data_IF_889872420403
#
_entry.id   IF_889872420403
#
_cell.length_a   1.000
_cell.length_b   1.000
_cell.length_c   1.000
_cell.angle_alpha   90.00
_cell.angle_beta   90.00
_cell.angle_gamma   90.00
#
_symmetry.space_group_name_H-M   'P 1'
#
loop_
_entity.id
_entity.type
_entity.pdbx_description
1 polymer ?
#
# COMPACT_ATOMS: atom_id res chain seq x y z
N UNK A 1 -34.66 27.50 -3.42
CA UNK A 1 -34.03 27.21 -1.92
C UNK A 1 -32.65 26.24 -2.67
N UNK A 2 -31.66 27.13 -2.05
CA UNK A 2 -30.28 27.12 -2.21
C UNK A 2 -30.11 25.36 -1.07
N UNK A 3 -29.91 24.97 -1.83
CA UNK A 3 -28.74 23.27 -1.85
C UNK A 3 -27.66 23.55 -1.02
N UNK A 4 -27.78 23.25 0.71
CA UNK A 4 -26.77 22.65 1.38
C UNK A 4 -26.07 21.58 0.65
N UNK A 5 -24.78 21.58 0.29
CA UNK A 5 -24.12 20.77 0.15
C UNK A 5 -23.53 20.72 1.55
N UNK A 6 -23.88 19.69 2.17
CA UNK A 6 -23.09 19.65 4.32
C UNK A 6 -21.46 19.46 3.77
N UNK A 7 -20.95 20.30 4.37
CA UNK A 7 -19.39 20.50 4.30
C UNK A 7 -19.05 19.80 5.28
N UNK A 8 -18.40 18.62 4.76
CA UNK A 8 -17.33 17.66 5.63
C UNK A 8 -16.47 18.01 6.18
N UNK A 9 -16.53 18.23 7.11
CA UNK A 9 -15.43 18.78 8.02
C UNK A 9 -14.18 17.92 8.39
N UNK A 10 -13.03 17.81 7.79
CA UNK A 10 -12.34 16.50 8.31
C UNK A 10 -11.88 16.99 9.67
N UNK A 11 -11.76 16.03 10.43
CA UNK A 11 -11.11 15.47 11.81
C UNK A 11 -9.71 15.41 11.40
N UNK A 12 -8.15 15.92 11.85
CA UNK A 12 -7.37 15.88 11.35
C UNK A 12 -6.75 14.91 12.45
N UNK A 13 -6.17 13.39 11.92
CA UNK A 13 -5.74 12.49 13.18
C UNK A 13 -4.25 12.36 12.64
N UNK A 14 -3.27 12.70 14.24
CA UNK A 14 -1.90 13.45 13.99
C UNK A 14 -1.34 11.86 13.75
N UNK A 15 -0.84 11.59 12.51
CA UNK A 15 -0.17 10.63 12.04
C UNK A 15 1.74 10.66 11.37
N UNK A 16 2.14 9.76 11.56
CA UNK A 16 3.54 9.93 11.13
C UNK A 16 3.80 10.53 9.60
N UNK A 17 4.71 11.34 9.80
CA UNK A 17 4.14 13.08 8.65
C UNK A 17 4.79 12.24 7.35
N UNK A 18 5.45 11.19 6.83
CA UNK A 18 6.33 11.12 6.01
C UNK A 18 5.50 9.73 5.01
N UNK A 19 4.34 10.05 5.62
CA UNK A 19 2.67 9.25 4.17
C UNK A 19 2.79 10.06 3.56
N UNK A 20 2.76 9.24 1.86
CA UNK A 20 2.50 10.44 0.71
C UNK A 20 1.40 10.96 0.45
N UNK A 21 0.17 10.17 0.87
CA UNK A 21 -1.19 10.65 1.04
C UNK A 21 -2.14 10.30 2.44
N UNK A 22 -2.81 11.28 2.73
CA UNK A 22 -3.48 10.89 4.28
C UNK A 22 -5.30 11.11 4.20
N UNK A 23 -5.89 10.15 4.41
CA UNK A 23 -7.36 10.36 3.72
C UNK A 23 -8.00 11.07 4.91
N UNK A 24 -8.82 11.88 4.62
CA UNK A 24 -9.97 12.63 5.80
C UNK A 24 -10.62 11.34 6.17
N UNK A 25 -11.54 11.24 7.67
CA UNK A 25 -12.76 10.34 7.78
C UNK A 25 -13.97 11.03 7.46
N UNK A 26 -14.52 10.78 6.61
CA UNK A 26 -15.93 10.98 6.23
C UNK A 26 -17.15 10.22 7.41
N UNK A 27 -18.28 11.45 7.77
CA UNK A 27 -19.78 10.46 8.31
C UNK A 27 -20.79 10.65 7.69
N UNK A 28 -20.78 11.41 6.41
CA UNK A 28 -21.87 11.44 5.35
C UNK A 28 -21.02 11.80 3.90
N UNK A 29 -21.94 11.31 2.94
CA UNK A 29 -21.70 11.37 1.40
C UNK A 29 -22.79 12.39 0.59
N UNK A 30 -22.23 13.19 -0.54
CA UNK A 30 -22.64 14.53 -0.69
C UNK A 30 -23.99 13.14 -1.86
N UNK A 31 -24.75 13.18 -1.44
CA UNK A 31 -25.84 12.60 -2.59
C UNK A 31 -27.22 11.73 -1.88
N UNK A 32 -28.33 11.94 -2.34
CA UNK A 32 -29.88 11.68 -2.48
C UNK A 32 -29.86 10.27 -3.05
N UNK A 33 -29.52 10.14 -4.45
CA UNK A 33 -29.92 8.93 -4.72
C UNK A 33 -28.39 8.03 -4.89
N UNK A 34 -27.93 7.87 -4.53
CA UNK A 34 -26.93 6.70 -4.52
C UNK A 34 -26.92 5.79 -5.75
N UNK A 35 -26.41 5.28 -6.11
CA UNK A 35 -26.15 3.89 -6.97
C UNK A 35 -24.77 3.38 -6.70
N UNK A 36 -24.86 1.69 -6.99
CA UNK A 36 -23.85 0.84 -7.03
C UNK A 36 -23.71 0.49 -8.74
N UNK A 37 -22.55 -0.07 -9.12
CA UNK A 37 -22.13 -0.35 -10.40
C UNK A 37 -21.30 -1.97 -9.88
N UNK A 38 -21.27 -2.97 -11.15
CA UNK A 38 -20.28 -4.01 -10.64
C UNK A 38 -20.44 -5.23 -9.52
N UNK A 39 -21.28 -5.27 -9.18
CA UNK A 39 -21.81 -6.04 -8.59
C UNK A 39 -22.73 -5.61 -6.89
N UNK A 40 -22.70 -6.67 -6.36
CA UNK A 40 -23.43 -5.80 -4.76
C UNK A 40 -21.80 -5.68 -3.87
N UNK A 41 -22.25 -4.32 -3.03
CA UNK A 41 -21.09 -3.82 -2.68
C UNK A 41 -21.26 -4.13 -1.48
N UNK A 42 -22.15 -4.70 -0.47
CA UNK A 42 -22.52 -5.35 0.68
C UNK A 42 -21.49 -6.07 1.26
N UNK A 43 -20.82 -6.73 0.72
CA UNK A 43 -19.77 -7.56 1.42
C UNK A 43 -18.66 -6.46 2.07
N UNK A 44 -18.41 -5.36 1.24
CA UNK A 44 -17.45 -5.04 0.84
C UNK A 44 -17.46 -3.21 1.71
N UNK A 45 -18.51 -2.52 1.93
CA UNK A 45 -18.94 -1.05 2.28
C UNK A 45 -19.98 -1.31 2.77
N UNK A 46 -20.41 -1.86 4.05
CA UNK A 46 -21.10 -2.17 4.84
C UNK A 46 -21.55 -1.11 5.59
N UNK A 47 -20.31 -0.23 6.31
CA UNK A 47 -20.12 0.90 6.70
C UNK A 47 -21.13 2.21 5.94
N UNK A 48 -20.49 1.58 4.50
CA UNK A 48 -20.93 2.77 3.99
C UNK A 48 -22.43 3.10 3.77
N UNK A 49 -22.38 1.80 3.37
CA UNK A 49 -24.37 1.41 2.68
C UNK A 49 -24.72 1.82 4.33
N UNK A 50 -24.60 1.75 5.53
CA UNK A 50 -25.34 2.24 6.84
C UNK A 50 -25.59 4.13 7.18
N UNK A 51 -24.32 4.39 6.74
CA UNK A 51 -24.09 5.93 6.47
C UNK A 51 -25.20 6.79 5.56
N UNK A 52 -25.02 6.26 4.45
CA UNK A 52 -26.42 6.23 3.55
C UNK A 52 -27.92 5.84 3.37
N UNK A 53 -27.76 4.45 4.35
CA UNK A 53 -29.04 4.77 5.11
C UNK A 53 -29.67 5.28 5.69
N UNK A 54 -28.69 5.84 6.85
CA UNK A 54 -29.11 7.24 7.99
C UNK A 54 -29.61 8.32 7.51
N UNK A 55 -28.86 8.43 6.32
CA UNK A 55 -28.56 9.81 5.44
C UNK A 55 -30.55 9.47 4.89
N UNK A 56 -31.24 8.77 4.55
CA UNK A 56 -32.27 8.33 3.99
C UNK A 56 -32.24 7.90 2.55
N UNK A 57 -30.79 7.44 2.25
CA UNK A 57 -30.56 7.57 0.81
C UNK A 57 -29.87 6.18 0.72
N UNK A 58 -30.73 4.97 0.41
CA UNK A 58 -30.55 3.90 0.25
C UNK A 58 -29.65 3.29 -0.78
N UNK A 59 -28.48 2.76 -1.03
CA UNK A 59 -27.92 2.27 -2.61
C UNK A 59 -28.61 1.26 -3.06
N UNK A 60 -28.61 1.48 -4.61
CA UNK A 60 -29.42 0.79 -5.45
C UNK A 60 -28.84 0.25 -6.63
N UNK A 61 -29.20 -0.51 -6.82
CA UNK A 61 -28.34 -0.76 -8.38
C UNK A 61 -28.55 0.31 -9.37
N UNK A 62 -27.59 0.77 -9.97
CA UNK A 62 -27.45 1.25 -11.43
C UNK A 62 -28.77 2.00 -11.93
N UNK A 63 -29.16 3.26 -11.98
CA UNK A 63 -29.82 3.86 -12.87
C UNK A 63 -29.45 5.34 -13.35
N UNK A 64 -30.01 5.76 -14.22
CA UNK A 64 -29.91 7.07 -14.89
C UNK A 64 -30.15 8.49 -14.41
N UNK A 65 -30.36 8.16 -12.96
CA UNK A 65 -31.35 8.95 -12.01
C UNK A 65 -30.37 9.46 -10.71
N UNK A 66 -29.26 8.71 -11.37
CA UNK A 66 -28.23 8.59 -10.38
C UNK A 66 -27.38 10.18 -10.24
N UNK A 67 -27.24 10.41 -8.81
CA UNK A 67 -26.26 11.67 -8.40
C UNK A 67 -24.88 11.05 -8.01
N UNK A 68 -24.66 9.82 -7.29
CA UNK A 68 -23.74 9.58 -6.69
C UNK A 68 -23.20 7.56 -7.00
N UNK A 69 -22.10 7.13 -7.53
CA UNK A 69 -21.68 5.93 -7.86
C UNK A 69 -21.09 5.46 -6.96
N UNK A 70 -21.28 4.67 -6.66
CA UNK A 70 -20.83 3.51 -5.73
C UNK A 70 -20.03 2.21 -6.60
N UNK A 71 -18.49 1.58 -6.96
CA UNK A 71 -17.95 0.80 -7.82
C UNK A 71 -16.75 0.34 -6.74
N UNK A 72 -16.64 -0.79 -7.11
CA UNK A 72 -15.22 -0.95 -6.99
C UNK A 72 -14.02 -0.64 -7.61
N UNK A 73 -13.15 -0.46 -7.07
CA UNK A 73 -11.68 -0.04 -7.27
C UNK A 73 -11.46 -0.91 -8.69
N UNK A 74 -11.39 -0.61 -10.41
CA UNK A 74 -11.26 -1.53 -11.35
C UNK A 74 -9.67 -1.84 -11.60
N UNK A 75 -9.99 -3.51 -11.70
CA UNK A 75 -8.59 -4.04 -12.20
C UNK A 75 -8.00 -3.19 -13.25
N UNK A 76 -6.54 -3.00 -13.73
CA UNK A 76 -5.94 -2.62 -14.60
C UNK A 76 -6.76 -3.35 -16.30
N UNK A 77 -6.48 -2.57 -17.03
CA UNK A 77 -7.08 -2.72 -18.34
C UNK A 77 -8.82 -2.79 -18.97
N UNK A 78 -9.23 -3.81 -19.09
CA UNK A 78 -11.13 -3.50 -19.20
C UNK A 78 -12.04 -3.19 -18.30
N UNK A 79 -12.06 -3.36 -17.33
CA UNK A 79 -12.61 -2.87 -16.06
C UNK A 79 -12.63 -1.46 -15.87
N UNK A 80 -11.13 -1.10 -15.94
CA UNK A 80 -11.20 0.50 -15.95
C UNK A 80 -11.59 1.13 -17.22
N UNK A 81 -11.63 0.80 -18.55
CA UNK A 81 -12.37 0.85 -20.03
C UNK A 81 -13.49 1.00 -19.76
N UNK A 82 -14.00 0.00 -19.11
CA UNK A 82 -15.81 -0.13 -18.82
C UNK A 82 -16.49 0.69 -18.00
N UNK A 83 -15.59 0.83 -17.23
CA UNK A 83 -15.69 2.03 -15.98
C UNK A 83 -15.60 3.28 -16.39
N UNK A 84 -14.95 3.69 -16.91
CA UNK A 84 -14.86 4.74 -18.71
C UNK A 84 -15.82 5.40 -19.23
N UNK A 85 -16.05 4.17 -19.50
CA UNK A 85 -17.55 4.09 -20.33
C UNK A 85 -18.83 4.69 -19.79
N UNK A 86 -19.01 4.26 -18.82
CA UNK A 86 -20.03 4.37 -17.55
C UNK A 86 -20.14 6.06 -17.31
N UNK A 87 -19.00 6.17 -17.02
CA UNK A 87 -18.63 7.92 -16.67
C UNK A 87 -18.57 8.93 -17.70
N UNK A 88 -19.04 7.94 -19.32
CA UNK A 88 -18.69 9.14 -20.38
C UNK A 88 -20.53 9.46 -20.01
N UNK A 89 -21.03 8.37 -20.10
CA UNK A 89 -22.82 8.92 -19.45
C UNK A 89 -23.19 9.95 -18.75
N UNK A 90 -22.22 10.45 -17.96
CA UNK A 90 -23.11 10.66 -16.38
C UNK A 90 -22.37 12.41 -16.26
N UNK A 91 -23.17 13.11 -15.50
CA UNK A 91 -22.78 14.39 -15.31
C UNK A 91 -21.06 14.45 -14.91
N UNK A 92 -20.51 15.77 -15.17
CA UNK A 92 -19.00 15.98 -15.39
C UNK A 92 -18.73 16.42 -13.11
N UNK A 93 -19.46 16.48 -12.22
CA UNK A 93 -19.35 16.52 -11.16
C UNK A 93 -19.97 15.74 -10.13
N UNK A 94 -20.58 14.51 -10.56
CA UNK A 94 -21.24 13.83 -9.84
C UNK A 94 -20.07 12.75 -9.42
N UNK A 95 -20.39 12.77 -7.98
CA UNK A 95 -19.61 12.31 -7.13
C UNK A 95 -19.22 10.41 -7.08
N UNK A 96 -17.99 10.21 -7.65
CA UNK A 96 -17.65 8.36 -7.77
C UNK A 96 -16.99 7.95 -6.42
N UNK A 97 -17.19 7.26 -5.99
CA UNK A 97 -16.53 6.88 -4.70
C UNK A 97 -16.04 5.40 -5.27
N UNK A 98 -15.15 5.10 -5.27
CA UNK A 98 -14.24 3.67 -5.37
C UNK A 98 -13.64 2.97 -4.62
N UNK A 99 -14.32 1.50 -3.78
CA UNK A 99 -13.82 1.15 -2.89
C UNK A 99 -13.12 0.02 -2.85
N UNK A 100 -12.49 -0.30 -1.81
CA UNK A 100 -11.29 -1.85 -2.10
C UNK A 100 -11.71 -3.13 -1.73
N UNK A 101 -11.43 -3.79 -2.80
CA UNK A 101 -12.50 -5.76 -3.16
C UNK A 101 -11.17 -6.06 -3.68
N UNK A 102 -11.16 -6.32 -5.02
CA UNK A 102 -10.12 -7.12 -5.08
C UNK A 102 -8.36 -6.49 -5.25
N UNK A 103 -8.78 -5.07 -5.88
CA UNK A 103 -7.20 -4.87 -6.17
C UNK A 103 -6.64 -3.09 -4.86
N UNK A 104 -5.46 -3.24 -4.11
CA UNK A 104 -5.75 -2.08 -3.51
C UNK A 104 -5.59 -0.58 -3.65
N UNK A 105 -5.69 0.27 -3.10
CA UNK A 105 -6.36 1.53 -3.22
C UNK A 105 -5.84 2.59 -2.16
N UNK A 106 -5.27 3.95 -3.22
CA UNK A 106 -4.49 4.32 -2.17
C UNK A 106 -5.68 5.87 -2.15
N UNK A 107 -6.37 5.48 -0.26
CA UNK A 107 -7.61 6.38 -0.02
C UNK A 107 -7.34 7.66 -0.06
N UNK A 108 -8.58 8.80 -0.52
CA UNK A 108 -8.45 10.15 0.18
C UNK A 108 -9.65 9.98 0.94
N UNK A 109 -10.20 9.09 1.10
CA UNK A 109 -11.65 8.93 2.25
C UNK A 109 -11.68 7.73 2.86
N UNK A 110 -11.76 8.18 4.09
CA UNK A 110 -12.16 7.06 5.10
C UNK A 110 -13.28 6.63 5.79
N UNK A 111 -14.19 5.71 5.75
CA UNK A 111 -15.79 5.73 6.66
C UNK A 111 -15.05 4.88 7.84
N UNK A 112 -15.53 5.70 9.23
CA UNK A 112 -15.15 4.70 10.44
C UNK A 112 -16.69 3.86 11.05
N UNK A 113 -16.71 2.93 11.59
CA UNK A 113 -17.23 2.05 11.99
C UNK A 113 -17.17 2.67 13.27
N UNK A 114 -18.04 2.96 14.28
CA UNK A 114 -17.93 2.64 15.92
C UNK A 114 -19.18 1.76 16.22
N UNK A 115 -18.82 0.86 17.05
CA UNK A 115 -19.92 -0.36 17.72
C UNK A 115 -19.86 -1.57 17.04
N UNK A 116 -20.39 -2.69 17.53
CA UNK A 116 -20.36 -4.14 17.47
C UNK A 116 -19.24 -4.71 16.73
N UNK A 117 -17.98 -5.53 17.25
CA UNK A 117 -17.25 -6.28 16.38
C UNK A 117 -18.52 -7.31 15.90
N UNK A 118 -18.70 -7.61 14.23
CA UNK A 118 -19.37 -9.07 14.11
C UNK A 118 -18.80 -10.30 14.72
N UNK A 119 -19.69 -10.74 15.25
CA UNK A 119 -19.78 -12.15 15.88
C UNK A 119 -19.26 -13.25 15.01
N UNK A 120 -19.15 -13.23 13.76
CA UNK A 120 -18.80 -13.92 12.86
C UNK A 120 -17.43 -13.92 12.19
N UNK A 121 -16.86 -15.11 12.50
CA UNK A 121 -15.50 -15.26 11.78
C UNK A 121 -15.36 -14.52 10.24
N UNK A 122 -13.87 -14.24 9.98
CA UNK A 122 -13.65 -13.09 9.34
C UNK A 122 -14.38 -13.66 7.65
N UNK A 123 -15.77 -13.46 7.74
CA UNK A 123 -15.46 -12.76 5.83
C UNK A 123 -14.32 -11.69 5.38
N UNK A 124 -13.50 -12.17 4.42
CA UNK A 124 -12.33 -11.85 4.07
C UNK A 124 -12.72 -10.18 4.03
N UNK A 125 -13.30 -9.54 3.79
CA UNK A 125 -13.58 -8.15 3.88
C UNK A 125 -13.42 -7.90 5.19
N UNK A 126 -14.19 -8.41 6.57
CA UNK A 126 -13.78 -7.92 7.79
C UNK A 126 -12.40 -7.74 8.55
N UNK A 127 -11.30 -8.81 8.10
CA UNK A 127 -10.04 -8.45 8.18
C UNK A 127 -9.40 -7.28 7.42
N UNK A 128 -9.43 -7.01 6.35
CA UNK A 128 -9.46 -5.68 5.45
C UNK A 128 -9.50 -4.74 5.83
N UNK A 129 -10.87 -4.74 6.33
CA UNK A 129 -11.75 -3.20 7.45
C UNK A 129 -10.89 -3.31 8.71
N UNK A 130 -10.69 -4.23 9.38
CA UNK A 130 -9.85 -4.11 10.58
C UNK A 130 -8.35 -3.73 10.65
N UNK A 131 -7.68 -3.69 9.34
CA UNK A 131 -6.56 -4.02 8.93
C UNK A 131 -6.24 -1.88 8.36
N UNK A 132 -7.73 -1.55 7.78
CA UNK A 132 -7.64 -0.14 7.19
C UNK A 132 -7.67 0.45 9.01
N UNK A 133 -8.79 0.16 9.65
CA UNK A 133 -8.88 0.78 11.39
C UNK A 133 -7.67 0.39 11.88
N UNK A 134 -6.68 -0.70 12.10
CA UNK A 134 -5.42 -0.10 13.09
C UNK A 134 -4.44 1.23 12.37
N UNK A 135 -4.44 0.75 11.22
CA UNK A 135 -3.49 2.17 10.83
C UNK A 135 -4.00 3.69 11.03
N UNK A 136 -5.31 3.90 12.38
CA UNK A 136 -5.65 4.83 12.31
C UNK A 136 -5.35 4.84 14.08
N UNK A 137 -4.72 6.50 13.84
CA UNK A 137 -4.70 7.04 15.71
C UNK A 137 -5.97 6.39 16.26
N UNK A 138 -5.64 5.36 17.19
CA UNK A 138 -6.61 4.76 18.52
C UNK A 138 -7.11 3.41 17.57
N UNK A 139 -6.80 2.69 16.06
CA UNK A 139 -7.74 1.71 16.29
C UNK A 139 -8.61 1.14 16.58
N UNK A 140 -9.64 1.81 16.51
CA UNK A 140 -10.72 0.99 17.51
C UNK A 140 -11.94 0.79 16.03
N UNK A 141 -12.63 -0.05 15.66
CA UNK A 141 -14.00 -0.42 15.23
C UNK A 141 -13.04 -1.08 14.25
N UNK A 142 -14.34 -0.70 12.80
CA UNK A 142 -13.75 -0.61 11.66
C UNK A 142 -13.53 0.14 10.60
N UNK A 143 -12.90 -0.12 9.81
CA UNK A 143 -12.47 1.51 8.55
C UNK A 143 -12.91 0.94 7.33
N UNK A 144 -13.21 1.67 6.40
CA UNK A 144 -13.56 1.09 4.85
C UNK A 144 -12.76 2.20 4.23
N UNK A 145 -12.01 2.12 3.31
CA UNK A 145 -11.36 2.91 2.64
C UNK A 145 -11.82 3.06 1.02
N UNK A 146 -12.05 4.65 0.56
CA UNK A 146 -12.58 4.85 -0.53
C UNK A 146 -11.75 5.92 -1.26
N UNK A 147 -11.94 5.95 -2.78
CA UNK A 147 -11.59 7.11 -3.64
C UNK A 147 -12.74 7.97 -3.71
N UNK A 148 -12.93 9.07 -3.42
CA UNK A 148 -13.97 9.84 -3.75
C UNK A 148 -13.37 11.08 -4.68
N UNK A 149 -14.15 10.72 -5.87
CA UNK A 149 -13.78 11.98 -6.53
C UNK A 149 -15.13 12.58 -7.71
N UNK A 150 -14.62 13.38 -8.49
CA UNK A 150 -16.28 14.28 -9.04
C UNK A 150 -15.49 12.83 -10.89
N UNK A 151 -16.60 12.61 -11.25
CA UNK A 151 -16.86 11.62 -12.34
C UNK A 151 -15.49 12.32 -13.63
N UNK A 152 -15.27 13.25 -13.81
CA UNK A 152 -14.72 13.97 -14.75
C UNK A 152 -13.15 13.67 -14.51
N UNK A 153 -12.71 13.92 -12.94
CA UNK A 153 -11.39 13.48 -12.34
C UNK A 153 -11.12 12.01 -12.38
N UNK A 154 -12.35 11.36 -11.82
CA UNK A 154 -12.12 9.59 -11.97
C UNK A 154 -11.75 9.52 -13.34
N UNK A 155 -12.64 9.98 -14.25
CA UNK A 155 -12.04 9.40 -15.52
C UNK A 155 -10.42 9.41 -16.21
N UNK A 156 -9.91 10.98 -15.84
CA UNK A 156 -8.68 11.08 -15.80
C UNK A 156 -7.65 10.30 -15.68
N UNK A 157 -8.17 10.02 -13.78
CA UNK A 157 -6.98 9.39 -13.33
C UNK A 157 -7.16 7.66 -13.96
N UNK A 158 -8.07 7.15 -14.03
CA UNK A 158 -8.61 5.96 -14.37
C UNK A 158 -7.78 5.76 -16.31
N UNK A 159 -7.70 6.91 -16.77
CA UNK A 159 -6.75 6.90 -18.12
C UNK A 159 -5.16 7.09 -18.04
N UNK A 160 -5.11 7.12 -16.50
CA UNK A 160 -3.43 7.53 -16.73
C UNK A 160 -3.21 8.76 -17.17
N UNK A 161 -4.10 9.77 -17.22
CA UNK A 161 -3.91 10.97 -17.66
C UNK A 161 -3.13 11.96 -17.45
N UNK A 162 -2.31 12.97 -17.71
CA UNK A 162 -1.53 14.18 -17.14
C UNK A 162 -2.32 15.33 -16.92
N UNK A 163 -3.52 15.22 -17.71
CA UNK A 163 -4.24 16.58 -17.41
C UNK A 163 -4.75 16.58 -15.89
N UNK A 164 -5.07 14.99 -15.39
CA UNK A 164 -5.66 14.65 -13.61
C UNK A 164 -5.44 15.93 -12.74
N UNK A 165 -4.35 16.86 -13.18
CA UNK A 165 -3.51 17.53 -11.97
C UNK A 165 -3.69 18.85 -12.34
N UNK A 166 -3.73 19.25 -13.15
CA UNK A 166 -3.44 20.57 -13.96
C UNK A 166 -4.71 22.03 -13.53
N UNK A 167 -5.49 21.59 -13.15
CA UNK A 167 -6.58 22.76 -11.98
C UNK A 167 -7.44 22.03 -10.86
N UNK A 168 -6.76 21.39 -9.93
CA UNK A 168 -7.65 21.14 -8.56
C UNK A 168 -8.25 22.48 -7.95
N UNK A 169 -9.98 22.48 -7.79
CA UNK A 169 -10.88 23.38 -7.89
C UNK A 169 -10.72 23.48 -5.87
N UNK A 170 -10.39 25.17 -5.96
CA UNK A 170 -9.60 25.62 -4.40
C UNK A 170 -11.19 25.37 -3.74
N UNK A 171 -12.42 24.97 -3.75
CA UNK A 171 -13.04 24.52 -3.15
C UNK A 171 -13.74 23.20 -1.82
N UNK A 172 -12.92 22.42 -2.88
CA UNK A 172 -12.86 20.97 -2.56
C UNK A 172 -11.80 20.30 -1.87
N UNK A 173 -12.20 19.73 -0.54
CA UNK A 173 -11.34 19.36 0.51
C UNK A 173 -10.73 17.78 -0.11
N UNK A 174 -11.74 17.10 -1.09
CA UNK A 174 -11.18 15.81 -1.97
C UNK A 174 -10.18 15.53 -2.55
N UNK A 175 -9.97 17.29 -3.31
CA UNK A 175 -9.01 17.26 -4.48
C UNK A 175 -7.76 17.52 -4.03
N UNK A 176 -6.82 17.78 -3.04
CA UNK A 176 -5.75 18.16 -3.19
C UNK A 176 -4.55 17.72 -4.16
N UNK A 177 -3.61 18.81 -4.46
CA UNK A 177 -3.36 18.79 -5.84
C UNK A 177 -2.26 17.39 -5.39
N UNK A 178 -2.06 17.16 -4.30
CA UNK A 178 -0.67 16.13 -3.75
C UNK A 178 -1.18 15.27 -4.17
N UNK A 179 -2.47 14.93 -3.50
CA UNK A 179 -2.91 13.46 -3.44
C UNK A 179 -3.11 13.21 -5.15
N UNK A 180 -3.99 14.14 -5.62
CA UNK A 180 -4.16 14.04 -6.95
C UNK A 180 -2.62 13.14 -7.61
N UNK A 181 -1.73 13.95 -7.38
CA UNK A 181 -0.44 13.47 -8.42
C UNK A 181 -0.03 12.23 -7.61
N UNK A 182 -0.37 11.82 -6.34
CA UNK A 182 0.07 10.51 -6.23
C UNK A 182 -0.50 9.43 -6.28
N UNK A 183 -2.15 9.26 -6.55
CA UNK A 183 -3.10 8.74 -6.81
C UNK A 183 -2.84 8.55 -8.50
N UNK A 184 -2.18 9.51 -9.22
CA UNK A 184 -2.26 9.34 -11.08
C UNK A 184 -1.18 8.23 -11.21
N UNK A 185 0.11 8.86 -10.16
CA UNK A 185 1.26 7.64 -10.18
C UNK A 185 0.90 6.66 -10.26
N UNK A 186 0.48 6.00 -9.11
CA UNK A 186 -0.49 5.34 -8.29
C UNK A 186 -0.85 4.54 -9.47
N UNK A 187 -1.82 4.65 -9.99
CA UNK A 187 -2.71 4.18 -11.14
C UNK A 187 -1.95 4.06 -12.25
N UNK A 188 -0.87 4.54 -13.03
CA UNK A 188 0.18 4.55 -14.14
C UNK A 188 0.76 3.30 -13.64
N UNK A 189 1.68 3.75 -12.42
CA UNK A 189 2.28 2.13 -11.88
C UNK A 189 1.97 0.72 -12.07
N UNK A 190 0.63 0.96 -11.40
CA UNK A 190 -0.30 -0.05 -11.46
C UNK A 190 -0.61 -0.79 -12.96
N UNK A 191 -0.76 0.48 -14.07
CA UNK A 191 -1.10 -0.27 -15.14
C UNK A 191 0.62 -0.82 -15.58
N UNK A 192 1.41 -0.23 -15.46
CA UNK A 192 2.60 -1.22 -16.15
C UNK A 192 2.82 -1.80 -15.29
N UNK A 193 2.57 -2.49 -13.82
CA UNK A 193 3.17 -3.19 -13.37
C UNK A 193 2.50 -5.06 -13.52
N UNK A 194 0.89 -4.40 -14.13
CA UNK A 194 0.09 -5.38 -14.16
C UNK A 194 0.59 -5.98 -15.42
N UNK A 195 1.20 -5.10 -16.59
CA UNK A 195 1.50 -5.60 -17.54
C UNK A 195 3.10 -6.57 -17.46
N UNK A 196 3.80 -6.40 -16.59
CA UNK A 196 5.18 -7.04 -16.39
C UNK A 196 4.80 -7.96 -15.36
N UNK A 197 3.57 -8.03 -14.52
CA UNK A 197 2.96 -9.27 -13.36
C UNK A 197 2.52 -10.49 -14.90
N UNK A 198 1.81 -9.88 -15.67
CA UNK A 198 1.12 -10.88 -16.98
C UNK A 198 2.29 -11.27 -17.53
N UNK A 199 3.73 -10.80 -18.42
CA UNK A 199 4.60 -11.07 -18.95
C UNK A 199 5.37 -12.46 -18.09
N UNK A 200 5.27 -12.50 -16.89
CA UNK A 200 6.19 -12.67 -15.66
C UNK A 200 5.51 -14.61 -15.53
N UNK A 201 4.38 -13.99 -15.34
CA UNK A 201 2.96 -15.46 -15.10
C UNK A 201 3.83 -16.54 -16.06
N UNK A 202 3.76 -16.14 -17.40
CA UNK A 202 3.97 -16.99 -18.49
C UNK A 202 5.32 -17.85 -18.52
N UNK A 203 6.01 -16.86 -17.74
CA UNK A 203 7.21 -17.49 -17.66
C UNK A 203 7.73 -18.10 -16.16
N UNK A 204 7.36 -19.65 -15.98
CA UNK A 204 7.00 -20.01 -14.45
C UNK A 204 8.81 -19.59 -14.32
N UNK A 205 8.83 -19.16 -12.89
CA UNK A 205 9.82 -19.40 -12.06
C UNK A 205 9.92 -20.27 -10.97
N UNK A 206 10.76 -21.08 -10.24
CA UNK A 206 10.46 -21.47 -9.54
C UNK A 206 11.68 -20.79 -8.24
N UNK A 207 11.05 -21.20 -7.41
CA UNK A 207 11.43 -20.66 -5.58
C UNK A 207 12.73 -21.53 -5.04
N UNK A 208 13.03 -22.76 -5.66
CA UNK A 208 13.44 -23.64 -4.73
C UNK A 208 14.94 -23.97 -5.35
N UNK A 209 15.89 -22.63 -5.16
CA UNK A 209 17.55 -22.69 -5.16
C UNK A 209 18.23 -22.80 -4.06
N UNK A 210 18.95 -23.69 -3.66
CA UNK A 210 19.83 -23.94 -2.31
C UNK A 210 20.94 -22.84 -2.72
N UNK A 211 21.27 -22.59 -3.64
CA UNK A 211 22.13 -21.28 -4.18
C UNK A 211 21.94 -20.03 -3.73
N UNK A 212 20.90 -19.82 -3.08
CA UNK A 212 20.03 -18.61 -3.09
C UNK A 212 20.86 -17.70 -1.72
N UNK A 213 21.76 -16.73 -2.24
CA UNK A 213 21.72 -15.47 -1.07
C UNK A 213 20.52 -13.91 -1.25
N UNK A 214 20.14 -14.23 -0.13
CA UNK A 214 19.04 -13.19 0.29
C UNK A 214 19.70 -12.19 0.54
N UNK A 215 19.18 -10.67 0.28
CA UNK A 215 19.63 -9.45 0.82
C UNK A 215 18.22 -8.99 1.22
N UNK A 216 17.95 -8.21 2.53
CA UNK A 216 16.74 -8.03 3.28
C UNK A 216 16.69 -6.07 3.02
N UNK A 217 16.32 -5.77 2.49
CA UNK A 217 16.47 -4.12 2.40
C UNK A 217 15.11 -3.60 2.96
N UNK A 218 15.47 -3.22 4.42
CA UNK A 218 14.21 -2.25 5.36
C UNK A 218 14.37 -1.08 5.34
N UNK A 219 13.18 -0.13 5.28
CA UNK A 219 13.46 1.12 5.22
C UNK A 219 13.79 1.50 6.67
N UNK A 220 12.86 0.93 7.92
CA UNK A 220 13.20 1.18 8.64
C UNK A 220 12.76 0.06 10.07
N UNK A 221 13.65 0.23 11.10
CA UNK A 221 13.17 -0.62 12.38
C UNK A 221 11.58 -1.25 12.56
N UNK A 222 11.13 -2.16 12.11
CA UNK A 222 10.07 -2.42 12.44
C UNK A 222 9.73 -3.73 10.87
N UNK A 223 10.22 -3.06 9.83
CA UNK A 223 10.14 -3.19 8.22
C UNK A 223 10.36 -4.47 8.44
N UNK A 224 11.58 -4.81 8.80
CA UNK A 224 12.17 -6.41 8.54
C UNK A 224 10.78 -7.66 8.98
N UNK A 225 9.95 -6.91 10.02
CA UNK A 225 9.13 -8.09 10.29
C UNK A 225 7.84 -7.61 9.59
N UNK A 226 7.30 -5.99 9.38
CA UNK A 226 6.32 -6.43 8.79
C UNK A 226 6.10 -6.25 7.27
N UNK A 227 6.69 -6.11 6.52
CA UNK A 227 7.16 -6.07 4.95
C UNK A 227 7.43 -7.75 4.59
N UNK A 228 8.94 -7.69 5.43
CA UNK A 228 9.82 -9.09 5.09
C UNK A 228 9.80 -10.03 5.80
N UNK A 229 9.35 -10.08 7.17
CA UNK A 229 9.20 -11.36 8.06
C UNK A 229 8.77 -12.79 7.81
N UNK A 230 8.03 -12.89 6.34
CA UNK A 230 7.55 -13.89 5.72
C UNK A 230 8.56 -14.88 5.39
N UNK A 231 9.08 -13.99 4.01
CA UNK A 231 9.97 -14.08 3.73
C UNK A 231 11.73 -14.55 3.95
N UNK A 232 11.51 -13.68 4.95
CA UNK A 232 12.85 -14.03 5.81
C UNK A 232 13.17 -15.53 6.56
N UNK A 233 11.97 -15.66 6.95
CA UNK A 233 11.64 -16.51 8.04
C UNK A 233 11.80 -18.18 6.82
N UNK A 234 11.33 -17.66 5.70
CA UNK A 234 11.62 -18.94 4.93
C UNK A 234 12.78 -19.04 3.77
N UNK A 235 13.68 -18.49 4.17
CA UNK A 235 15.30 -17.89 3.83
C UNK A 235 15.84 -18.41 4.72
N UNK A 236 15.53 -17.98 6.18
CA UNK A 236 15.97 -18.84 7.36
C UNK A 236 15.89 -20.56 7.49
N UNK A 237 14.74 -20.85 7.16
CA UNK A 237 14.75 -22.67 7.53
C UNK A 237 15.09 -23.04 6.19
N UNK A 238 15.27 -22.42 4.68
CA UNK A 238 16.29 -22.93 4.33
C UNK A 238 17.76 -23.19 3.67
N UNK A 239 18.43 -22.15 5.05
CA UNK A 239 19.81 -21.68 5.03
C UNK A 239 19.91 -21.28 4.66
N UNK A 240 19.40 -20.65 3.76
CA UNK A 240 20.01 -19.04 2.54
C UNK A 240 21.04 -18.34 3.39
N UNK A 241 22.37 -18.00 2.57
CA UNK A 241 23.03 -16.88 3.09
C UNK A 241 22.21 -15.61 3.11
N UNK A 242 22.32 -15.10 4.28
CA UNK A 242 21.19 -13.45 4.14
C UNK A 242 22.23 -12.89 4.92
N UNK A 243 21.80 -11.35 3.94
CA UNK A 243 22.22 -9.98 4.93
C UNK A 243 20.96 -9.36 5.24
N UNK A 244 20.63 -8.64 6.36
CA UNK A 244 19.34 -7.77 6.66
C UNK A 244 19.96 -6.19 6.99
N UNK A 245 19.84 -5.18 5.75
CA UNK A 245 20.28 -3.88 5.89
C UNK A 245 19.16 -3.24 6.49
N UNK A 246 19.39 -2.46 7.24
CA UNK A 246 18.14 -1.28 7.54
C UNK A 246 18.66 0.30 7.29
N UNK A 247 17.77 0.58 6.05
CA UNK A 247 18.12 1.84 4.99
C UNK A 247 17.95 3.04 6.32
N UNK A 248 17.21 3.45 6.92
CA UNK A 248 17.37 4.66 7.62
C UNK A 248 17.83 4.43 9.24
N UNK A 249 18.48 5.88 10.15
CA UNK A 249 19.02 6.05 10.94
C UNK A 249 17.76 5.38 12.10
N UNK A 250 16.18 5.33 11.63
CA UNK A 250 15.43 5.57 12.85
C UNK A 250 14.63 6.52 13.64
N UNK A 251 15.42 7.87 13.04
CA UNK A 251 15.46 9.27 13.64
C UNK A 251 15.33 9.03 15.07
N UNK A 252 14.51 10.10 15.67
CA UNK A 252 14.72 10.23 17.05
C UNK A 252 15.30 10.06 18.58
N UNK A 253 14.53 8.13 18.14
CA UNK A 253 14.32 7.63 18.97
C UNK A 253 15.66 6.14 18.17
N UNK A 254 16.38 6.17 17.29
CA UNK A 254 16.86 5.70 16.33
C UNK A 254 17.56 4.34 16.87
N UNK A 255 18.94 4.65 18.37
CA UNK A 255 19.18 3.75 18.65
C UNK A 255 18.20 2.53 19.68
N UNK A 256 17.29 3.50 20.43
CA UNK A 256 16.28 2.52 20.75
C UNK A 256 15.71 1.74 20.00
N UNK A 257 15.10 2.12 18.79
CA UNK A 257 14.82 1.45 17.40
C UNK A 257 15.55 0.28 16.74
N UNK A 258 16.71 0.91 16.67
CA UNK A 258 17.77 -0.14 16.63
C UNK A 258 17.95 -1.78 17.03
N UNK A 259 17.86 -0.79 18.61
CA UNK A 259 17.70 -2.40 19.59
C UNK A 259 16.53 -3.42 19.46
N UNK A 260 16.04 -2.86 19.67
CA UNK A 260 14.39 -3.76 19.20
C UNK A 260 14.40 -4.29 17.85
N UNK A 261 15.38 -3.88 16.86
CA UNK A 261 14.84 -4.35 15.22
C UNK A 261 16.13 -5.38 15.67
N UNK A 262 17.44 -5.62 16.50
CA UNK A 262 18.25 -6.42 16.55
C UNK A 262 17.83 -7.44 17.46
N UNK A 263 16.99 -7.26 18.10
CA UNK A 263 15.79 -8.39 18.98
C UNK A 263 15.35 -9.12 18.11
N UNK A 264 14.47 -8.35 17.30
CA UNK A 264 13.47 -9.00 16.23
C UNK A 264 14.20 -9.55 14.94
N UNK A 265 15.45 -9.17 14.17
CA UNK A 265 16.46 -10.25 13.80
C UNK A 265 16.61 -11.40 14.30
N UNK A 266 17.20 -11.15 15.47
CA UNK A 266 17.55 -12.81 16.08
C UNK A 266 16.64 -13.52 16.51
N UNK A 267 15.20 -12.97 16.40
CA UNK A 267 13.96 -14.32 16.91
C UNK A 267 13.89 -14.61 15.30
N UNK A 268 14.17 -13.84 14.47
CA UNK A 268 14.10 -14.48 13.11
C UNK A 268 14.81 -15.27 12.49
N UNK A 269 15.98 -14.89 13.25
CA UNK A 269 17.33 -16.41 12.92
C UNK A 269 18.06 -15.64 11.97
N UNK A 270 18.22 -14.10 11.74
CA UNK A 270 19.34 -13.31 10.79
C UNK A 270 20.53 -13.19 11.98
N UNK A 271 21.77 -13.47 11.21
CA UNK A 271 22.52 -13.14 12.19
C UNK A 271 23.54 -11.97 11.62
N UNK A 272 23.35 -11.71 10.05
CA UNK A 272 24.27 -10.85 9.41
C UNK A 272 23.30 -9.49 9.27
N UNK A 273 23.51 -8.39 9.92
CA UNK A 273 22.55 -7.51 10.05
C UNK A 273 23.54 -6.07 10.26
N UNK A 274 23.03 -5.33 10.12
CA UNK A 274 23.28 -3.64 9.46
C UNK A 274 22.74 -2.64 9.14
N UNK A 275 22.92 -1.48 9.66
CA UNK A 275 22.45 -0.07 9.12
C UNK A 275 23.41 1.01 8.59
N UNK A 276 22.24 1.56 7.42
CA UNK A 276 23.02 2.45 6.59
C UNK A 276 22.85 3.44 7.06
N UNK A 277 22.06 4.41 8.06
CA UNK A 277 22.33 5.35 8.51
C UNK A 277 21.36 6.69 7.36
N UNK A 278 20.74 6.23 6.42
CA UNK A 278 20.34 7.60 5.93
C UNK A 278 19.23 7.89 6.50
N UNK A 279 19.17 9.29 6.43
CA UNK A 279 18.34 10.11 7.83
C UNK A 279 16.76 9.92 7.10
N UNK A 280 16.18 9.44 7.97
CA UNK A 280 14.69 9.32 8.07
C UNK A 280 13.74 10.78 7.64
N UNK A 281 12.94 9.46 6.48
CA UNK A 281 12.12 10.80 5.82
C UNK A 281 12.77 11.68 5.18
N UNK A 282 14.01 11.72 4.96
CA UNK A 282 14.93 12.74 4.33
C UNK A 282 16.10 12.21 3.06
N UNK A 283 15.30 10.75 2.16
CA UNK A 283 16.24 10.12 1.77
C UNK A 283 16.79 10.93 0.69
N UNK A 284 17.76 10.87 0.19
CA UNK A 284 17.76 11.46 -1.16
C UNK A 284 18.78 10.04 -2.21
N UNK A 285 18.54 9.85 -3.24
CA UNK A 285 19.03 8.30 -4.21
C UNK A 285 20.51 8.76 -4.21
N UNK A 286 21.42 9.95 -3.57
CA UNK A 286 22.67 9.75 -3.67
C UNK A 286 23.25 10.27 -2.07
N UNK A 287 23.68 9.18 -1.57
CA UNK A 287 23.84 10.17 -0.38
C UNK A 287 25.71 8.68 0.18
N UNK A 288 26.04 8.71 1.43
CA UNK A 288 26.54 7.87 1.71
C UNK A 288 26.07 6.43 2.04
N UNK A 289 24.80 6.02 2.00
CA UNK A 289 24.04 5.10 2.39
C UNK A 289 24.35 4.16 0.95
N UNK A 290 24.02 4.96 -0.11
CA UNK A 290 24.30 4.55 -1.69
C UNK A 290 25.50 3.50 -1.87
N UNK A 291 26.45 4.27 -1.26
CA UNK A 291 27.71 3.69 -1.25
C UNK A 291 28.23 2.56 -0.57
N UNK A 292 27.42 2.95 0.57
CA UNK A 292 27.85 1.27 1.66
C UNK A 292 26.50 -0.16 0.93
N UNK A 293 25.17 0.82 0.47
CA UNK A 293 24.41 -0.59 -0.04
C UNK A 293 25.34 -1.29 -1.51
N UNK A 294 26.10 -0.15 -2.61
CA UNK A 294 26.54 -0.50 -3.48
C UNK A 294 27.64 -1.53 -2.87
N UNK A 295 28.43 -0.84 -2.18
CA UNK A 295 30.07 -1.99 -1.27
C UNK A 295 29.34 -3.64 -0.58
N UNK A 296 27.99 -3.33 -0.02
CA UNK A 296 27.20 -4.83 0.08
C UNK A 296 26.51 -5.89 -1.19
N UNK A 297 26.35 -4.92 -1.82
CA UNK A 297 25.95 -5.66 -3.12
C UNK A 297 26.91 -6.01 -3.76
N UNK A 298 28.42 -5.51 -3.84
CA UNK A 298 29.70 -5.96 -4.95
C UNK A 298 30.43 -7.31 -4.04
N UNK A 299 29.78 -7.38 -2.53
CA UNK A 299 30.78 -8.45 -1.58
C UNK A 299 29.87 -9.75 -1.84
N UNK A 300 28.61 -9.25 -1.37
CA UNK A 300 27.53 -10.58 -0.94
C UNK A 300 27.29 -10.83 -2.23
N UNK A 301 26.99 -10.08 -3.36
CA UNK A 301 26.33 -10.64 -4.81
C UNK A 301 24.91 -10.75 -4.71
N UNK A 302 23.77 -10.64 -3.65
CA UNK A 302 23.05 -11.26 -3.75
C UNK A 302 22.07 -11.94 -5.10
N UNK A 303 21.53 -12.89 -5.45
CA UNK A 303 20.23 -13.36 -5.97
C UNK A 303 19.13 -13.31 -5.88
N UNK A 304 18.78 -12.63 -4.71
CA UNK A 304 17.52 -12.16 -4.13
C UNK A 304 17.57 -10.95 -3.70
N UNK A 305 16.66 -10.00 -3.54
CA UNK A 305 16.73 -8.64 -2.76
C UNK A 305 15.30 -8.42 -2.23
N UNK A 306 14.88 -8.84 -0.60
CA UNK A 306 13.32 -8.29 -0.54
C UNK A 306 13.64 -6.96 -0.43
N UNK A 307 12.23 -6.55 -0.58
CA UNK A 307 12.13 -4.94 -0.34
C UNK A 307 10.50 -4.55 -0.48
N UNK A 308 10.35 -3.62 0.12
CA UNK A 308 9.01 -2.95 -0.21
C UNK A 308 8.83 -2.67 -1.68
N UNK A 309 7.75 -2.64 -2.33
CA UNK A 309 7.71 -2.14 -3.47
C UNK A 309 7.09 -0.58 -3.35
N UNK A 310 7.65 -0.08 -4.65
CA UNK A 310 7.86 1.82 -4.80
C UNK A 310 6.40 2.62 -4.57
N UNK A 311 5.25 1.78 -4.91
CA UNK A 311 4.09 2.28 -4.64
C UNK A 311 3.15 2.03 -2.98
N UNK A 312 4.15 1.62 -1.94
CA UNK A 312 3.75 1.41 -0.78
C UNK A 312 3.65 3.10 -0.56
N UNK A 313 2.82 3.28 0.69
CA UNK A 313 2.30 4.75 1.07
C UNK A 313 3.10 5.73 1.93
N UNK A 314 4.26 5.43 1.81
CA UNK A 314 5.89 5.95 2.34
C UNK A 314 6.37 6.36 2.01
N UNK A 315 7.62 7.59 2.42
CA UNK A 315 8.18 8.27 1.31
C UNK A 315 9.42 7.76 1.23
N UNK A 316 10.01 6.92 2.60
CA UNK A 316 11.33 5.74 2.88
C UNK A 316 11.39 5.04 2.14
N UNK A 317 9.80 4.04 1.62
CA UNK A 317 10.26 2.46 0.83
C UNK A 317 9.81 3.43 -0.86
N UNK A 318 9.55 4.45 -1.20
CA UNK A 318 9.31 5.11 -2.33
C UNK A 318 10.55 5.40 -2.65
N UNK A 319 11.62 6.02 -2.02
CA UNK A 319 13.23 6.04 -2.29
C UNK A 319 14.06 5.26 -2.00
N UNK A 320 13.91 4.03 -1.44
CA UNK A 320 14.55 2.98 -0.99
C UNK A 320 14.69 2.11 -2.54
N UNK A 321 13.78 2.36 -3.74
CA UNK A 321 14.08 2.46 -5.04
C UNK A 321 15.13 2.88 -5.93
N UNK A 322 15.22 3.96 -6.03
CA UNK A 322 15.89 5.34 -6.29
C UNK A 322 17.80 5.18 -5.71
N UNK A 323 17.55 4.73 -4.46
CA UNK A 323 18.69 4.26 -3.77
C UNK A 323 19.36 2.60 -4.19
N UNK A 324 18.38 1.79 -4.50
CA UNK A 324 18.67 0.40 -4.97
C UNK A 324 19.58 0.92 -6.05
N UNK A 325 18.63 1.94 -7.00
CA UNK A 325 19.21 1.86 -8.82
C UNK A 325 20.59 2.63 -8.74
N UNK A 326 20.46 3.49 -7.68
CA UNK A 326 21.79 4.32 -7.60
C UNK A 326 23.10 3.37 -7.22
N UNK A 327 23.21 2.72 -6.40
CA UNK A 327 23.65 1.61 -5.67
C UNK A 327 23.76 0.19 -6.53
N UNK A 328 23.49 -0.02 -7.47
CA UNK A 328 23.10 -1.10 -8.86
C UNK A 328 24.55 -1.14 -9.40
N UNK A 329 25.43 -1.85 -8.99
CA UNK A 329 26.83 -1.95 -10.02
C UNK A 329 26.36 -2.36 -11.28
N UNK A 330 27.89 -1.59 -12.13
CA UNK A 330 27.78 -2.03 -13.63
C UNK A 330 28.15 -3.39 -13.89
N UNK A 331 26.81 -4.36 -14.77
CA UNK A 331 27.18 -5.15 -15.37
C UNK A 331 26.90 -6.68 -13.69
N UNK A 332 25.90 -6.42 -13.04
CA UNK A 332 25.55 -6.45 -11.81
C UNK A 332 24.46 -8.21 -12.58
N UNK A 333 25.14 -9.26 -11.78
CA UNK A 333 24.69 -10.44 -11.99
C UNK A 333 23.05 -10.80 -12.21
N UNK A 334 22.15 -11.31 -12.87
CA UNK A 334 20.58 -11.12 -12.68
C UNK A 334 20.44 -10.93 -11.13
N UNK A 335 19.37 -10.95 -10.79
CA UNK A 335 18.93 -10.79 -9.13
C UNK A 335 17.56 -10.83 -9.29
N UNK A 336 16.48 -11.35 -8.44
CA UNK A 336 15.73 -11.04 -8.40
C UNK A 336 14.92 -10.43 -7.20
N UNK A 337 14.00 -9.22 -7.05
CA UNK A 337 13.47 -8.45 -6.32
C UNK A 337 12.18 -9.03 -6.28
N UNK A 338 11.96 -9.47 -4.52
CA UNK A 338 10.75 -10.15 -3.94
C UNK A 338 9.82 -8.42 -3.15
N UNK A 339 8.93 -8.25 -4.05
CA UNK A 339 8.56 -7.24 -3.47
C UNK A 339 7.39 -7.40 -2.52
N UNK A 340 6.87 -6.35 -1.87
CA UNK A 340 5.73 -6.80 -0.61
C UNK A 340 5.53 -5.11 -0.67
N UNK A 341 4.54 -5.05 0.52
CA UNK A 341 3.57 -3.71 0.97
C UNK A 341 2.48 -4.26 2.02
N UNK A 342 2.53 -2.71 2.85
CA UNK A 342 1.88 -2.89 4.07
C UNK A 342 1.20 -1.18 4.01
N UNK A 343 1.97 -0.14 4.04
CA UNK A 343 0.82 0.40 3.59
C UNK A 343 -0.56 0.67 3.00
N UNK A 344 0.38 0.57 1.56
CA UNK A 344 -0.39 0.17 0.22
C UNK A 344 -0.10 -1.41 0.57
N UNK A 345 -1.09 -2.49 0.29
CA UNK A 345 -1.10 -3.73 -0.14
C UNK A 345 -0.50 -3.78 -1.29
N UNK A 346 0.00 -5.15 -1.81
CA UNK A 346 0.65 -5.42 -2.88
C UNK A 346 -0.37 -5.99 -3.60
N UNK A 347 -1.00 -5.51 -5.07
CA UNK A 347 -1.64 -6.03 -5.98
C UNK A 347 -1.44 -7.62 -6.15
N UNK A 348 -0.07 -7.44 -6.88
CA UNK A 348 0.04 -8.75 -7.46
C UNK A 348 1.22 -9.88 -6.59
N UNK A 349 1.37 -10.72 -6.76
CA UNK A 349 2.15 -12.09 -6.75
C UNK A 349 1.69 -12.91 -5.90
N UNK A 350 2.46 -13.95 -4.85
CA UNK A 350 2.42 -14.85 -4.64
C UNK A 350 1.81 -14.97 -3.30
N UNK A 351 0.95 -15.98 -2.53
CA UNK A 351 1.27 -15.59 -0.96
C UNK A 351 2.14 -16.94 -0.50
N UNK A 352 2.58 -16.15 0.90
CA UNK A 352 3.38 -16.74 1.50
C UNK A 352 2.99 -16.93 2.75
N UNK A 353 2.77 -18.36 3.23
CA UNK A 353 2.78 -18.55 4.48
C UNK A 353 3.48 -17.70 5.80
N UNK A 354 2.46 -17.30 6.75
CA UNK A 354 3.03 -16.27 7.82
C UNK A 354 3.97 -17.41 8.95
N UNK A 355 5.15 -17.36 9.22
CA UNK A 355 5.82 -17.90 10.40
C UNK A 355 5.28 -17.70 11.71
N UNK A 356 5.40 -18.75 12.67
CA UNK A 356 4.58 -18.48 14.05
C UNK A 356 5.15 -17.14 14.95
N UNK A 357 6.83 -17.28 14.44
CA UNK A 357 7.58 -16.12 15.07
C UNK A 357 7.80 -14.94 15.13
N UNK A 358 6.73 -14.31 13.57
CA UNK A 358 6.71 -13.10 12.89
C UNK A 358 6.11 -12.45 14.65
N UNK A 359 4.72 -12.64 15.33
CA UNK A 359 4.15 -11.99 16.14
C UNK A 359 5.31 -11.69 17.53
N UNK A 360 6.31 -12.80 17.53
CA UNK A 360 7.12 -12.97 18.54
C UNK A 360 7.79 -11.43 18.29
N UNK A 361 8.59 -11.24 17.25
CA UNK A 361 9.73 -10.80 16.78
C UNK A 361 9.39 -9.12 16.48
N UNK A 362 7.48 -8.84 16.15
CA UNK A 362 6.94 -7.87 15.75
C UNK A 362 6.74 -7.38 17.48
N UNK A 363 6.69 -7.81 18.26
CA UNK A 363 6.32 -7.66 19.88
C UNK A 363 7.45 -6.57 20.33
N UNK A 364 8.59 -7.30 19.93
CA UNK A 364 9.95 -6.29 20.21
C UNK A 364 10.10 -5.59 20.03
N UNK A 365 9.35 -4.29 18.79
CA UNK A 365 9.31 -2.89 18.21
C UNK A 365 8.47 -2.59 19.27
N UNK A 366 8.72 -2.05 20.59
CA UNK A 366 7.44 -1.61 21.75
C UNK A 366 7.84 -0.48 21.36
N UNK A 367 8.66 0.71 21.36
CA UNK A 367 8.32 2.23 20.94
C UNK A 367 7.12 2.42 19.70
N UNK A 368 7.64 1.53 19.09
CA UNK A 368 6.14 1.78 17.31
C UNK A 368 4.78 0.97 17.81
N UNK A 369 4.85 0.04 18.61
CA UNK A 369 3.35 -0.26 19.01
C UNK A 369 3.08 0.57 20.11
N UNK A 370 3.66 1.62 20.98
CA UNK A 370 2.73 2.94 21.07
C UNK A 370 2.09 3.92 20.32
N UNK A 371 2.59 3.65 19.04
CA UNK A 371 2.25 4.57 18.22
C UNK A 371 0.84 4.21 17.28
N UNK A 372 0.99 3.13 16.90
CA UNK A 372 0.29 2.23 16.18
C UNK A 372 -0.01 0.73 16.88
N UNK A 373 -1.37 -0.21 16.44
CA UNK A 373 -1.44 -1.22 16.65
C UNK A 373 -1.15 -2.30 15.67
N UNK A 374 0.46 -2.26 15.05
CA UNK A 374 1.22 -3.49 14.40
C UNK A 374 0.71 -4.59 14.67
N UNK A 375 0.31 -5.15 15.62
CA UNK A 375 0.08 -6.32 15.88
C UNK A 375 -1.26 -7.06 14.97
N UNK A 376 -2.45 -5.81 15.56
CA UNK A 376 -3.57 -6.11 15.04
C UNK A 376 -3.84 -5.75 13.40
N UNK A 377 -3.01 -4.90 12.78
CA UNK A 377 -2.83 -4.51 11.15
C UNK A 377 -1.82 -5.75 10.55
N UNK A 378 -1.17 -5.71 11.19
CA UNK A 378 -0.10 -7.12 10.43
C UNK A 378 -1.16 -8.65 10.15
N UNK A 379 -1.96 -8.87 11.85
CA UNK A 379 -3.27 -10.30 11.38
C UNK A 379 -4.15 -9.65 10.61
N UNK A 380 -4.77 -8.72 10.75
CA UNK A 380 -5.66 -8.44 9.61
C UNK A 380 -5.01 -8.51 7.91
N UNK A 381 -4.22 -8.14 7.95
CA UNK A 381 -3.60 -7.78 6.60
C UNK A 381 -3.19 -9.29 5.66
N UNK A 382 -2.47 -10.21 6.29
CA UNK A 382 -2.02 -11.53 6.47
C UNK A 382 -3.33 -12.02 6.49
N UNK A 383 -4.41 -12.10 7.33
CA UNK A 383 -5.54 -12.80 6.88
C UNK A 383 -6.16 -12.44 5.77
N UNK A 384 -6.52 -11.06 5.41
CA UNK A 384 -7.00 -10.51 4.08
C UNK A 384 -6.57 -11.50 2.45
N UNK A 385 -4.87 -11.57 2.70
CA UNK A 385 -4.24 -12.17 1.98
C UNK A 385 -4.66 -13.85 1.76
N UNK A 386 -4.52 -14.23 2.97
CA UNK A 386 -5.22 -15.51 3.03
C UNK A 386 -6.46 -15.73 2.46
N UNK A 387 -7.28 -15.01 2.52
CA UNK A 387 -8.81 -14.93 2.17
C UNK A 387 -9.54 -16.09 2.82
N UNK A 388 -9.90 -16.92 2.09
CA UNK A 388 -10.56 -18.30 3.07
C UNK A 388 -9.86 -19.65 3.52
N UNK A 389 -8.38 -18.93 3.44
CA UNK A 389 -7.34 -19.69 3.94
C UNK A 389 -7.60 -20.31 5.50
N UNK A 390 -7.40 -21.00 6.25
CA UNK A 390 -7.22 -20.57 7.61
C UNK A 390 -5.93 -20.59 7.64
N UNK A 391 -5.46 -21.07 6.92
CA UNK A 391 -3.59 -19.68 7.24
C UNK A 391 -3.35 -18.52 6.94
N UNK A 392 -3.04 -17.64 7.44
CA UNK A 392 -2.13 -16.08 7.00
C UNK A 392 -1.27 -16.48 6.36
N UNK A 393 -1.52 -15.45 5.28
CA UNK A 393 -0.27 -15.49 4.66
C UNK A 393 -0.37 -14.00 4.23
N UNK A 394 1.71 -13.42 4.16
CA UNK A 394 1.70 -12.48 3.51
C UNK A 394 1.74 -12.26 1.46
N UNK A 395 1.99 -11.53 1.02
CA UNK A 395 2.11 -11.56 -0.21
C UNK A 395 3.49 -10.93 -1.25
N UNK A 396 4.00 -11.57 -1.94
CA UNK A 396 5.35 -11.23 -2.13
C UNK A 396 5.32 -11.35 -4.04
N UNK A 397 5.79 -10.62 -4.67
CA UNK A 397 5.51 -10.11 -5.60
C UNK A 397 7.57 -10.47 -6.23
N UNK A 398 7.77 -11.48 -7.14
CA UNK A 398 9.08 -11.57 -7.41
C UNK A 398 9.34 -11.29 -8.93
N UNK A 399 10.09 -10.25 -9.18
CA UNK A 399 10.77 -9.76 -10.18
C UNK A 399 11.97 -9.41 -10.51
N UNK A 400 12.31 -9.98 -11.99
CA UNK A 400 13.81 -9.57 -11.83
C UNK A 400 14.21 -8.24 -12.13
N UNK A 401 14.83 -7.77 -11.23
CA UNK A 401 16.03 -6.09 -10.93
C UNK A 401 15.90 -5.28 -12.16
N UNK A 402 16.07 -6.03 -13.83
CA UNK A 402 16.09 -5.25 -14.94
C UNK A 402 14.58 -4.61 -15.34
N UNK A 403 13.49 -5.66 -14.75
CA UNK A 403 12.28 -5.72 -15.27
C UNK A 403 10.95 -4.33 -14.37
N UNK A 404 11.59 -4.70 -12.77
CA UNK A 404 11.26 -3.72 -12.06
C UNK A 404 11.84 -2.56 -12.61
N UNK A 405 13.53 -1.77 -12.71
CA UNK A 405 13.96 -0.97 -12.68
C UNK A 405 13.28 0.39 -14.06
N UNK A 406 13.12 -0.76 -15.03
CA UNK A 406 12.36 -0.42 -16.12
C UNK A 406 10.94 0.23 -16.09
N UNK A 407 9.93 -0.46 -15.50
CA UNK A 407 8.74 -0.40 -14.92
C UNK A 407 9.16 0.70 -14.15
N UNK A 408 9.79 1.06 -13.37
CA UNK A 408 9.70 2.33 -12.57
C UNK A 408 9.96 3.79 -13.10
N UNK A 409 10.86 3.75 -14.08
CA UNK A 409 11.08 4.63 -15.27
C UNK A 409 10.13 4.62 -15.90
N UNK A 410 9.66 3.62 -16.82
CA UNK A 410 7.97 3.78 -17.39
C UNK A 410 7.15 4.85 -17.03
N UNK A 411 6.84 4.24 -15.50
CA UNK A 411 6.04 5.00 -14.97
C UNK A 411 6.11 6.27 -14.41
N UNK A 412 7.07 6.84 -14.57
CA UNK A 412 6.99 8.25 -14.55
C UNK A 412 7.80 8.42 -13.01
N UNK A 413 7.63 7.32 -12.16
CA UNK A 413 8.06 7.89 -10.82
C UNK A 413 9.32 8.08 -10.25
N UNK A 414 10.51 7.80 -10.62
CA UNK A 414 11.64 7.96 -10.95
C UNK A 414 12.02 9.74 -11.27
N UNK A 415 11.24 9.94 -11.64
CA UNK A 415 10.94 11.69 -12.10
C UNK A 415 10.31 12.35 -11.24
N UNK A 416 9.54 12.12 -10.14
CA UNK A 416 8.95 12.16 -8.83
C UNK A 416 10.18 13.02 -7.69
N UNK A 417 9.76 14.35 -6.97
CA UNK A 417 10.25 14.93 -5.49
C UNK A 417 9.36 14.83 -4.66
N UNK A 418 8.94 14.20 -3.79
CA UNK A 418 8.24 14.44 -2.29
C UNK A 418 9.30 15.13 -1.67
N UNK A 419 9.03 16.66 -1.86
CA UNK A 419 9.62 17.46 -1.03
C UNK A 419 8.49 17.48 0.63
N UNK A 420 9.32 17.15 1.70
CA UNK A 420 9.04 18.01 2.72
C UNK A 420 8.01 19.28 3.17
N UNK A 421 6.88 19.44 3.26
CA UNK A 421 6.15 20.69 3.52
C UNK A 421 7.17 21.79 4.27
#
# INVERSE_FOLDING_TARGET
MEGHMSRVFPYFLSRPANLLAEPFVATELPTKRPRFVAGDPRPWVRGTLKILENQGSPALPWSEDADFILAPWPNPGKECQDLCRLLAGVDSSTPVALYERDFPVLPNTVIQRRGEQTSSGPEVSDSLSRFRASLRHGGKGEAEALVLLPAQRMKLILKGSFLATFQPRSKDSLQSRRYLHHLLDHQRSLSVLARVDQELSDSQHHRDNPEERVLALAPHFDDEVLLLGAELAQAVESECPMRLLWLTDGGKEGEKRRTEGARAAKILGVSETACLNAPESNIRAHGKWTQDLRQHLEEFKPTRILMPWWLDNHVDHFELTRVLRAAWPTGFPSCTLSLTGFWTPLPFGANVPVHAKLEEALRQHESQLTSLDYVASFAGLNAWYGGSSERPSSRTWDVPAKDYFAAFKESGSGLRRYRNP
#
